data_IF_496602866560
#
_entry.id   IF_496602866560
#
_cell.length_a   1.000
_cell.length_b   1.000
_cell.length_c   1.000
_cell.angle_alpha   90.00
_cell.angle_beta   90.00
_cell.angle_gamma   90.00
#
_symmetry.space_group_name_H-M   'P 1'
#
loop_
_entity.id
_entity.type
_entity.pdbx_description
1 polymer ?
#
# COMPACT_ATOMS: atom_id res chain seq x y z
N UNK A 1 8.20 23.40 -0.98
CA UNK A 1 7.36 22.20 -1.65
C UNK A 1 7.04 20.89 -0.46
N UNK A 2 5.84 20.73 -0.43
CA UNK A 2 5.74 19.48 0.01
C UNK A 2 6.36 18.37 -0.58
N UNK A 3 5.99 18.40 -1.79
CA UNK A 3 7.10 16.86 -2.15
C UNK A 3 7.93 16.61 -1.68
N UNK A 4 8.90 18.02 -1.51
CA UNK A 4 10.65 17.45 -1.20
C UNK A 4 10.43 17.83 0.53
N UNK A 5 9.07 17.69 1.45
CA UNK A 5 8.82 17.39 2.88
C UNK A 5 9.10 15.82 3.03
N UNK A 6 8.18 15.14 1.95
CA UNK A 6 7.93 13.81 2.17
C UNK A 6 9.31 13.00 2.06
N UNK A 7 9.79 13.65 0.79
CA UNK A 7 11.01 13.41 0.27
C UNK A 7 12.02 12.90 1.44
N UNK A 8 12.64 14.23 2.07
CA UNK A 8 12.95 14.05 3.09
C UNK A 8 13.05 13.55 4.04
N UNK A 9 11.63 13.27 4.59
CA UNK A 9 11.47 12.29 5.81
C UNK A 9 11.63 11.30 5.68
N UNK A 10 11.49 10.72 4.51
CA UNK A 10 11.56 9.52 3.61
C UNK A 10 12.87 8.65 3.78
N UNK A 11 13.79 9.74 3.47
CA UNK A 11 15.20 9.38 3.24
C UNK A 11 15.54 9.06 4.90
N UNK A 12 15.21 9.79 6.05
CA UNK A 12 15.39 9.57 6.97
C UNK A 12 14.74 8.49 7.90
N UNK A 13 13.96 8.35 7.10
CA UNK A 13 12.87 6.72 7.76
C UNK A 13 13.49 5.82 7.76
N UNK A 14 14.16 5.89 6.07
CA UNK A 14 14.71 4.58 5.01
C UNK A 14 15.85 4.12 5.99
N UNK A 15 17.02 5.15 6.13
CA UNK A 15 18.19 5.07 6.80
C UNK A 15 17.85 4.52 8.22
N UNK A 16 16.84 4.77 9.08
CA UNK A 16 16.69 3.94 10.52
C UNK A 16 16.45 2.82 9.95
N UNK A 17 15.29 2.30 9.13
CA UNK A 17 15.01 1.12 9.02
C UNK A 17 16.06 0.13 8.37
N UNK A 18 17.29 0.89 7.57
CA UNK A 18 18.28 0.12 7.32
C UNK A 18 19.20 -0.23 8.27
N UNK A 19 19.07 0.67 9.56
CA UNK A 19 19.75 0.26 10.77
C UNK A 19 19.55 -0.46 11.25
N UNK A 20 18.06 -0.80 11.65
CA UNK A 20 17.80 -2.15 12.11
C UNK A 20 17.08 -3.34 11.44
N UNK A 21 17.44 -3.18 9.94
CA UNK A 21 17.08 -4.46 9.22
C UNK A 21 17.99 -4.08 7.64
N UNK A 22 19.27 -4.76 7.37
CA UNK A 22 19.84 -4.65 6.23
C UNK A 22 18.87 -5.02 4.90
N UNK A 23 19.18 -4.51 3.84
CA UNK A 23 18.73 -4.93 2.78
C UNK A 23 18.77 -6.93 2.82
N UNK A 24 20.36 -6.81 2.68
CA UNK A 24 20.55 -8.37 2.56
C UNK A 24 19.71 -9.12 3.51
N UNK A 25 19.11 -8.76 4.95
CA UNK A 25 18.93 -9.33 5.34
C UNK A 25 16.88 -9.53 5.35
N UNK A 26 16.78 -8.07 4.71
CA UNK A 26 15.26 -8.38 3.65
C UNK A 26 15.12 -9.68 2.48
N UNK A 27 16.21 -9.27 1.60
CA UNK A 27 16.58 -10.28 0.62
C UNK A 27 16.86 -11.97 0.94
N UNK A 28 17.43 -12.02 2.28
CA UNK A 28 17.45 -13.29 2.20
C UNK A 28 15.47 -13.96 3.25
N UNK A 29 15.26 -12.64 3.73
CA UNK A 29 13.97 -12.75 4.37
C UNK A 29 12.38 -13.00 3.10
N UNK A 30 12.68 -12.67 1.59
CA UNK A 30 11.91 -12.95 0.84
C UNK A 30 12.04 -14.25 0.27
N UNK A 31 13.80 -14.55 0.31
CA UNK A 31 13.57 -15.85 -0.13
C UNK A 31 13.47 -17.60 -0.04
N UNK A 32 12.73 -17.05 1.77
CA UNK A 32 12.28 -17.88 2.99
C UNK A 32 10.67 -17.99 2.71
N UNK A 33 10.19 -16.90 1.91
CA UNK A 33 8.55 -16.76 1.88
C UNK A 33 8.11 -17.95 1.39
N UNK A 34 7.02 -18.64 2.10
CA UNK A 34 6.24 -19.74 0.87
C UNK A 34 4.91 -18.89 0.17
N UNK A 35 4.98 -17.91 0.89
CA UNK A 35 3.66 -17.54 0.10
C UNK A 35 3.88 -16.49 -1.49
N UNK A 36 3.63 -16.43 -2.65
CA UNK A 36 3.99 -15.88 -3.82
C UNK A 36 3.43 -14.55 -4.02
N UNK A 37 3.75 -13.37 -4.37
CA UNK A 37 2.86 -12.68 -5.49
C UNK A 37 1.54 -13.10 -5.76
N UNK A 38 0.41 -12.08 -5.63
CA UNK A 38 -0.67 -12.43 -6.00
C UNK A 38 -1.24 -12.15 -7.09
N UNK A 39 -0.20 -11.74 -8.38
CA UNK A 39 -0.26 -11.24 -9.17
C UNK A 39 -0.70 -9.77 -9.74
N UNK A 40 -0.55 -8.89 -9.44
CA UNK A 40 -0.82 -7.50 -9.47
C UNK A 40 -1.22 -7.29 -11.08
N UNK A 41 -0.35 -7.27 -11.66
CA UNK A 41 -0.06 -7.17 -13.03
C UNK A 41 -1.18 -8.07 -13.81
N UNK A 42 -1.18 -9.34 -13.35
CA UNK A 42 -2.15 -10.32 -14.15
C UNK A 42 -3.38 -10.06 -14.20
N UNK A 43 -3.75 -9.43 -12.91
CA UNK A 43 -5.32 -9.27 -12.69
C UNK A 43 -5.96 -7.86 -13.16
N UNK A 44 -4.77 -6.84 -13.60
CA UNK A 44 -4.81 -5.77 -14.04
C UNK A 44 -5.20 -6.11 -16.16
N UNK A 45 -4.14 -6.63 -16.41
CA UNK A 45 -4.37 -7.33 -17.34
C UNK A 45 -5.66 -7.95 -18.09
N UNK A 46 -5.51 -8.98 -17.33
CA UNK A 46 -7.32 -10.20 -17.30
C UNK A 46 -8.03 -9.36 -17.05
N UNK A 47 -8.90 -8.31 -16.52
CA UNK A 47 -9.91 -7.59 -16.65
C UNK A 47 -9.63 -6.73 -17.59
N UNK A 48 -8.55 -6.25 -18.10
CA UNK A 48 -8.58 -5.15 -19.01
C UNK A 48 -8.90 -6.11 -20.66
N UNK A 49 -8.39 -7.25 -20.71
CA UNK A 49 -8.70 -7.73 -21.85
C UNK A 49 -10.41 -8.63 -21.78
N UNK A 50 -10.75 -9.04 -20.71
CA UNK A 50 -11.81 -9.20 -20.62
C UNK A 50 -13.14 -8.01 -21.35
N UNK A 51 -12.71 -6.72 -21.55
CA UNK A 51 -13.34 -5.77 -21.69
C UNK A 51 -13.48 -4.55 -20.71
N UNK A 52 -13.32 -4.80 -19.70
CA UNK A 52 -13.73 -3.84 -18.37
C UNK A 52 -12.61 -3.13 -18.09
N UNK A 53 -12.57 -1.77 -17.10
CA UNK A 53 -11.97 -1.27 -16.71
C UNK A 53 -11.20 -2.12 -15.45
N UNK A 54 -9.92 -1.85 -15.88
CA UNK A 54 -9.34 -2.75 -14.62
C UNK A 54 -9.12 -1.15 -13.17
N UNK A 55 -9.59 -1.31 -12.47
CA UNK A 55 -9.05 -0.40 -11.31
C UNK A 55 -8.55 -0.62 -9.84
N UNK A 56 -7.39 -0.06 -9.89
CA UNK A 56 -6.77 0.51 -8.78
C UNK A 56 -7.24 0.92 -7.80
N UNK A 57 -8.03 0.39 -6.83
CA UNK A 57 -8.96 1.17 -5.61
C UNK A 57 -7.58 1.46 -4.37
N UNK A 58 -7.89 2.67 -3.48
CA UNK A 58 -6.94 3.06 -3.03
C UNK A 58 -7.05 3.32 -1.51
N UNK A 59 -7.02 2.85 -1.04
CA UNK A 59 -7.21 2.61 0.86
C UNK A 59 -6.31 3.56 1.36
N UNK A 60 -7.19 5.21 1.50
CA UNK A 60 -6.27 5.67 2.23
C UNK A 60 -7.17 6.85 3.15
N UNK A 61 -6.40 6.65 4.40
CA UNK A 61 -7.25 7.64 5.82
C UNK A 61 -7.15 9.04 5.15
N UNK A 62 -5.71 9.61 5.46
CA UNK A 62 -5.56 11.23 4.93
C UNK A 62 -4.68 11.40 4.27
N UNK A 63 -4.29 12.78 3.74
CA UNK A 63 -3.42 13.45 3.06
C UNK A 63 -2.72 14.53 3.34
N UNK A 64 -1.56 15.06 3.08
CA UNK A 64 -1.11 16.39 3.40
C UNK A 64 -2.03 18.10 3.10
N UNK A 65 -2.66 17.49 1.79
CA UNK A 65 -3.16 18.67 1.01
C UNK A 65 -4.57 18.41 1.82
N UNK A 66 -5.66 17.21 2.17
CA UNK A 66 -6.75 16.91 2.83
C UNK A 66 -6.91 16.52 4.04
N UNK A 67 -5.57 16.78 4.51
CA UNK A 67 -6.04 16.40 5.97
C UNK A 67 -6.49 14.95 6.78
N UNK A 68 -7.56 14.82 7.01
CA UNK A 68 -8.44 13.39 6.95
C UNK A 68 -9.28 13.11 6.66
N UNK A 69 -9.14 12.23 5.35
CA UNK A 69 -10.29 11.95 4.11
C UNK A 69 -11.46 11.79 4.43
N UNK A 70 -11.04 10.90 5.42
CA UNK A 70 -12.38 9.56 6.30
C UNK A 70 -11.85 9.23 7.75
N UNK A 71 -12.67 10.20 8.23
CA UNK A 71 -12.72 9.75 10.10
C UNK A 71 -13.09 8.11 10.37
N UNK A 72 -13.92 8.03 9.62
CA UNK A 72 -14.35 6.47 10.12
C UNK A 72 -13.85 5.57 9.01
N UNK A 73 -12.44 5.43 9.38
CA UNK A 73 -11.08 4.42 8.78
C UNK A 73 -11.36 3.11 9.40
N UNK A 74 -11.73 2.36 8.61
CA UNK A 74 -11.17 1.07 8.83
C UNK A 74 -11.00 0.21 7.20
N UNK A 75 -9.77 -0.03 7.48
CA UNK A 75 -8.86 -0.53 6.45
C UNK A 75 -9.13 -1.93 5.50
N UNK A 76 -9.60 -2.66 6.44
CA UNK A 76 -9.95 -4.19 6.36
C UNK A 76 -11.60 -3.47 5.85
N UNK A 77 -12.50 -3.66 6.20
CA UNK A 77 -14.20 -3.07 5.91
C UNK A 77 -13.56 -2.53 4.62
N UNK A 78 -12.49 -1.47 4.28
CA UNK A 78 -12.71 -0.90 2.81
C UNK A 78 -12.30 -1.76 2.10
N UNK A 79 -10.75 -2.47 2.16
CA UNK A 79 -10.43 -3.26 1.11
C UNK A 79 -11.77 -4.19 0.64
N UNK A 80 -12.50 -4.80 1.73
CA UNK A 80 -13.70 -5.86 1.14
C UNK A 80 -14.24 -5.11 0.42
N UNK A 81 -15.02 -4.09 0.59
CA UNK A 81 -16.04 -3.59 -0.48
C UNK A 81 -15.19 -2.85 -1.46
N UNK A 82 -13.88 -2.79 -2.14
CA UNK A 82 -13.50 -2.68 -2.99
C UNK A 82 -13.28 -4.18 -3.57
N UNK A 83 -13.04 -5.04 -3.04
CA UNK A 83 -12.82 -6.97 -3.53
C UNK A 83 -14.22 -6.89 -4.34
N UNK A 84 -15.15 -7.00 -3.32
CA UNK A 84 -16.61 -7.29 -3.82
C UNK A 84 -16.78 -6.60 -4.94
N UNK A 85 -16.96 -4.80 -5.02
CA UNK A 85 -17.87 -4.23 -6.18
C UNK A 85 -16.62 -4.17 -7.24
N UNK A 86 -15.97 -5.08 -7.75
CA UNK A 86 -14.71 -5.41 -8.73
C UNK A 86 -13.42 -5.11 -9.05
N UNK A 87 -12.92 -4.70 -8.38
CA UNK A 87 -11.72 -3.64 -7.90
C UNK A 87 -10.60 -4.51 -8.36
N UNK A 88 -9.19 -4.66 -9.37
CA UNK A 88 -8.59 -5.27 -9.75
C UNK A 88 -7.35 -5.41 -8.64
N UNK A 89 -7.17 -4.18 -8.36
CA UNK A 89 -5.63 -4.28 -7.21
C UNK A 89 -6.24 -3.08 -6.31
N UNK A 90 -5.59 -3.47 -4.94
CA UNK A 90 -5.59 -2.39 -4.31
C UNK A 90 -4.36 -1.84 -3.90
N UNK A 91 -4.31 -0.85 -3.43
CA UNK A 91 -3.31 0.62 -3.47
C UNK A 91 -3.63 1.14 -1.97
N UNK A 92 -2.20 0.41 -0.66
CA UNK A 92 -2.50 0.33 0.30
C UNK A 92 -1.37 2.12 0.93
N UNK A 93 -1.96 2.50 1.49
CA UNK A 93 -1.16 3.87 2.06
C UNK A 93 -0.61 3.45 2.98
N UNK A 94 0.47 3.57 3.39
CA UNK A 94 1.47 2.62 4.51
C UNK A 94 2.00 3.78 5.56
N UNK A 95 2.23 5.17 4.84
CA UNK A 95 3.21 6.11 5.58
C UNK A 95 2.14 6.73 6.68
N UNK A 96 2.60 6.45 7.81
CA UNK A 96 2.22 7.39 8.96
C UNK A 96 2.04 8.83 9.41
N UNK A 97 3.35 9.17 8.98
CA UNK A 97 3.40 10.68 9.12
C UNK A 97 2.69 11.87 8.15
N UNK A 98 2.61 11.26 6.35
CA UNK A 98 1.54 12.09 6.25
C UNK A 98 0.37 11.90 5.77
N UNK A 99 0.28 10.53 5.63
CA UNK A 99 -1.19 9.83 5.35
C UNK A 99 -2.01 8.80 6.36
N UNK A 100 -1.27 9.03 7.67
CA UNK A 100 -2.12 8.48 8.60
C UNK A 100 -2.14 6.99 8.44
N UNK A 101 -1.02 5.91 7.86
CA UNK A 101 -1.56 4.80 7.24
C UNK A 101 -0.72 3.93 8.61
N UNK A 102 -0.26 2.65 7.92
CA UNK A 102 0.56 1.88 9.03
C UNK A 102 0.73 0.28 8.06
N UNK A 103 1.96 0.02 8.54
CA UNK A 103 2.51 -1.05 7.60
C UNK A 103 1.42 -2.66 8.04
N UNK A 104 1.22 -2.61 9.12
CA UNK A 104 0.42 -3.55 9.45
C UNK A 104 -1.06 -3.56 8.67
N UNK A 105 -1.24 -2.66 7.87
CA UNK A 105 -2.86 -2.97 7.00
C UNK A 105 -2.10 -4.17 6.06
N UNK A 106 -0.98 -4.39 5.31
CA UNK A 106 -0.57 -4.87 4.75
C UNK A 106 -1.06 -6.53 4.95
N UNK A 107 -0.74 -6.95 5.89
CA UNK A 107 -0.93 -7.95 6.71
C UNK A 107 -2.28 -8.67 6.94
N UNK A 108 -3.32 -7.15 7.94
CA UNK A 108 -4.57 -7.25 7.69
C UNK A 108 -5.52 -7.76 6.35
N UNK A 109 -4.89 -6.84 5.11
CA UNK A 109 -5.91 -7.07 4.02
C UNK A 109 -5.44 -8.04 3.48
N UNK A 110 -4.05 -8.39 3.34
CA UNK A 110 -3.58 -9.78 2.45
C UNK A 110 -4.53 -11.11 3.39
#
# INVERSE_FOLDING_TARGET
>A
MILDKIAEHKRQEVARAKDRRSLASLQSGVGELEDQPRGFLRALRATAESGWTAVIAEVKKGSPSKGVIREDFDPLTISEIYQDNGAACLSVLTDEHFFMGHLSYLGKIR
#
